data_IF_900798420552
#
_entry.id   IF_900798420552
#
_cell.length_a   1.000
_cell.length_b   1.000
_cell.length_c   1.000
_cell.angle_alpha   90.00
_cell.angle_beta   90.00
_cell.angle_gamma   90.00
#
_symmetry.space_group_name_H-M   'P 1'
#
loop_
_entity.id
_entity.type
_entity.pdbx_description
1 polymer ?
#
# COMPACT_ATOMS: atom_id res chain seq x y z
N UNK A 1 -0.02 3.44 23.65
CA UNK A 1 -0.18 2.16 22.58
C UNK A 1 0.39 1.67 22.40
N UNK A 2 0.94 0.53 22.34
CA UNK A 2 1.73 -0.67 21.77
C UNK A 2 1.76 -1.41 20.15
N UNK A 3 2.66 -0.61 19.16
CA UNK A 3 2.27 -1.03 17.72
C UNK A 3 3.24 -2.32 17.73
N UNK A 4 2.68 -3.17 16.90
CA UNK A 4 3.44 -4.59 16.52
C UNK A 4 2.97 -4.38 15.04
N UNK A 5 4.07 -4.48 14.03
CA UNK A 5 3.73 -4.30 12.61
C UNK A 5 4.48 -5.71 12.14
N UNK A 6 3.54 -6.64 11.84
CA UNK A 6 3.64 -7.83 9.94
C UNK A 6 4.03 -7.25 9.44
N UNK A 7 5.43 -7.23 8.88
CA UNK A 7 6.01 -6.60 7.75
C UNK A 7 6.85 -5.77 7.59
N UNK A 8 7.87 -5.03 8.62
CA UNK A 8 8.52 -3.79 7.84
C UNK A 8 8.90 -3.11 6.85
N UNK A 9 7.97 -3.41 5.55
CA UNK A 9 8.47 -3.15 4.51
C UNK A 9 8.58 -1.57 3.59
N UNK A 10 8.70 -1.23 2.87
CA UNK A 10 8.60 0.53 2.16
C UNK A 10 7.86 0.98 3.08
N UNK A 11 6.29 0.63 2.79
CA UNK A 11 5.07 1.34 3.73
C UNK A 11 5.21 1.62 4.88
N UNK A 12 5.66 0.24 5.66
CA UNK A 12 5.56 0.35 7.31
C UNK A 12 6.67 1.21 7.45
N UNK A 13 7.57 0.88 7.09
CA UNK A 13 9.27 1.83 7.77
C UNK A 13 8.66 3.45 7.38
N UNK A 14 8.19 3.93 6.40
CA UNK A 14 7.01 5.19 6.19
C UNK A 14 6.64 5.64 7.15
N UNK A 15 5.50 4.74 7.79
CA UNK A 15 5.02 4.95 8.58
C UNK A 15 5.34 5.14 10.27
N UNK A 16 6.57 4.24 10.25
CA UNK A 16 7.25 4.48 11.50
C UNK A 16 8.54 5.07 11.89
N UNK A 17 8.50 5.89 10.85
CA UNK A 17 9.16 7.42 10.71
C UNK A 17 8.71 8.82 10.93
N UNK A 18 7.52 8.67 10.50
CA UNK A 18 6.72 9.74 10.95
C UNK A 18 5.60 9.01 12.00
N UNK A 19 5.34 8.27 12.60
CA UNK A 19 4.50 8.16 13.55
C UNK A 19 5.29 7.22 14.49
N UNK A 20 6.14 7.25 15.27
CA UNK A 20 7.07 6.08 15.59
C UNK A 20 6.66 6.91 17.44
N UNK A 21 6.82 8.25 17.59
CA UNK A 21 6.39 9.07 18.90
C UNK A 21 5.23 8.70 19.17
N UNK A 22 4.20 8.38 18.12
CA UNK A 22 2.72 8.38 18.70
C UNK A 22 2.71 6.63 19.61
N UNK A 23 3.47 6.20 19.29
CA UNK A 23 3.60 4.92 20.40
C UNK A 23 4.98 4.31 21.43
N UNK A 24 4.30 3.90 22.69
CA UNK A 24 5.26 3.61 23.90
C UNK A 24 6.13 2.69 23.22
N UNK A 25 5.61 1.78 22.40
CA UNK A 25 6.46 0.71 22.06
C UNK A 25 6.08 0.69 20.39
N UNK A 26 7.33 0.44 19.86
CA UNK A 26 7.15 -0.25 17.95
C UNK A 26 8.27 -1.39 18.00
N UNK A 27 7.15 -2.32 17.44
CA UNK A 27 7.79 -3.82 17.09
C UNK A 27 7.45 -4.65 15.93
N UNK A 28 8.29 -4.80 14.92
CA UNK A 28 7.57 -5.91 13.63
C UNK A 28 8.60 -6.96 13.25
N UNK A 29 8.38 -7.70 12.28
CA UNK A 29 8.34 -8.54 11.71
C UNK A 29 9.25 -8.04 10.29
N UNK A 30 10.65 -8.68 10.36
CA UNK A 30 11.17 -8.85 9.04
C UNK A 30 11.62 -10.25 8.27
N UNK A 31 11.95 -10.28 7.30
CA UNK A 31 12.40 -12.18 7.17
C UNK A 31 14.12 -12.47 7.46
N UNK A 32 14.97 -11.61 7.90
CA UNK A 32 16.20 -11.97 8.37
C UNK A 32 16.39 -10.64 9.01
N UNK A 33 16.37 -10.69 10.66
CA UNK A 33 16.74 -9.42 11.43
C UNK A 33 18.00 -9.17 10.96
N UNK A 34 18.89 -10.30 11.39
CA UNK A 34 20.17 -9.99 11.16
C UNK A 34 20.80 -9.02 9.72
N UNK A 35 19.73 -8.89 9.08
CA UNK A 35 20.55 -8.06 7.93
C UNK A 35 19.62 -6.90 7.63
N UNK A 36 19.19 -6.40 8.56
CA UNK A 36 18.46 -5.17 8.95
C UNK A 36 18.74 -4.06 9.91
N UNK A 37 20.30 -4.09 9.58
CA UNK A 37 20.61 -2.63 10.04
C UNK A 37 20.02 -1.08 10.08
N UNK A 38 19.78 -0.98 8.71
CA UNK A 38 18.68 0.18 8.32
C UNK A 38 17.52 0.18 9.53
N UNK A 39 17.21 -0.47 10.36
CA UNK A 39 16.01 -0.60 11.19
C UNK A 39 16.57 -0.69 12.68
N UNK A 40 18.17 0.31 12.62
CA UNK A 40 18.36 -0.52 13.95
C UNK A 40 17.51 1.08 15.15
N UNK A 41 17.36 0.29 16.45
CA UNK A 41 16.43 1.21 17.37
C UNK A 41 14.85 0.58 17.24
N UNK A 42 14.39 -0.28 16.48
CA UNK A 42 12.86 -0.85 16.69
C UNK A 42 13.41 -2.40 17.27
N UNK A 43 12.28 -3.09 17.67
CA UNK A 43 12.60 -4.55 18.18
C UNK A 43 11.99 -4.99 17.12
N UNK A 44 13.22 -5.90 16.60
CA UNK A 44 12.74 -6.71 15.30
C UNK A 44 12.65 -8.34 15.87
N UNK A 45 11.72 -8.65 15.13
CA UNK A 45 11.32 -10.53 15.16
C UNK A 45 11.72 -11.35 13.93
N UNK A 46 11.75 -12.02 13.74
CA UNK A 46 11.67 -13.10 12.36
C UNK A 46 10.77 -13.61 12.01
N UNK A 47 10.11 -13.47 10.98
CA UNK A 47 9.02 -14.27 9.91
C UNK A 47 9.07 -14.08 8.72
N UNK A 48 8.84 -15.58 8.18
CA UNK A 48 9.17 -16.08 7.09
C UNK A 48 7.48 -16.85 6.58
N UNK A 49 6.55 -16.33 7.05
CA UNK A 49 5.02 -17.34 7.00
C UNK A 49 5.23 -18.41 7.46
N UNK A 50 6.11 -19.14 8.04
CA UNK A 50 5.99 -20.30 8.96
C UNK A 50 5.57 -19.78 10.79
N UNK A 51 4.74 -20.81 11.34
CA UNK A 51 4.89 -20.27 13.14
C UNK A 51 6.38 -19.67 13.56
N UNK A 52 5.49 -18.19 14.30
CA UNK A 52 6.83 -17.31 14.53
C UNK A 52 7.11 -17.87 16.18
N UNK A 53 8.41 -17.09 16.12
CA UNK A 53 8.47 -17.48 17.40
C UNK A 53 7.68 -17.29 18.99
N UNK A 54 7.80 -18.16 20.27
CA UNK A 54 7.26 -17.67 21.15
C UNK A 54 7.14 -16.21 21.59
N UNK A 55 8.11 -15.21 21.47
CA UNK A 55 8.36 -14.19 21.83
C UNK A 55 7.62 -13.47 21.10
N UNK A 56 7.72 -13.55 19.85
CA UNK A 56 7.15 -12.79 18.79
C UNK A 56 5.59 -12.99 18.65
N UNK A 57 4.66 -13.99 19.70
CA UNK A 57 3.51 -14.57 19.80
C UNK A 57 3.48 -13.35 20.76
N UNK A 58 4.03 -13.69 22.15
CA UNK A 58 3.98 -12.93 23.32
C UNK A 58 3.82 -11.12 22.81
N UNK A 59 4.83 -10.77 22.54
CA UNK A 59 5.34 -9.08 22.16
C UNK A 59 3.30 -8.66 20.61
N UNK A 60 2.92 -9.51 20.03
CA UNK A 60 1.63 -9.92 19.41
C UNK A 60 0.46 -9.87 20.35
N UNK A 61 0.52 -10.17 21.33
CA UNK A 61 -0.73 -10.77 22.68
C UNK A 61 -0.41 -9.17 23.34
N UNK A 62 0.75 -8.81 23.49
CA UNK A 62 0.85 -7.52 24.07
C UNK A 62 0.40 -6.30 23.36
N UNK A 63 0.37 -6.01 22.30
CA UNK A 63 -0.11 -4.83 21.22
C UNK A 63 -1.30 -4.49 21.35
N UNK A 64 -1.70 -3.34 21.48
CA UNK A 64 -2.74 -2.93 21.56
C UNK A 64 -3.21 -2.26 19.73
N UNK A 65 -2.27 -1.82 19.01
CA UNK A 65 -2.41 -1.81 17.79
C UNK A 65 -1.59 -2.96 16.47
N UNK A 66 -2.18 -3.93 15.63
CA UNK A 66 -1.55 -5.04 14.68
C UNK A 66 -1.81 -3.96 13.59
N UNK A 67 -0.97 -3.84 12.74
CA UNK A 67 -0.28 -3.06 11.61
C UNK A 67 0.22 -4.32 10.61
N UNK A 68 -0.97 -4.92 9.53
CA UNK A 68 -0.61 -6.10 8.90
C UNK A 68 -0.19 -5.26 7.16
N UNK A 69 0.64 -5.47 6.80
CA UNK A 69 1.58 -5.14 5.45
C UNK A 69 2.13 -6.35 4.71
N UNK A 70 2.14 -7.40 5.33
CA UNK A 70 2.43 -8.74 4.47
C UNK A 70 0.95 -9.45 3.54
N UNK A 71 1.38 -9.12 2.02
CA UNK A 71 0.71 -9.76 1.65
C UNK A 71 0.23 -11.20 1.54
N UNK A 72 -0.99 -12.07 0.92
CA UNK A 72 -1.23 -13.13 0.85
C UNK A 72 -0.80 -13.72 -0.20
N UNK A 73 -0.15 -14.81 0.13
CA UNK A 73 0.30 -15.55 -0.67
C UNK A 73 -0.74 -17.01 -1.51
N UNK A 74 0.02 -17.52 -2.63
CA UNK A 74 -1.02 -18.64 -2.94
C UNK A 74 -1.45 -19.69 -2.00
N UNK A 75 -0.79 -19.77 -1.12
CA UNK A 75 -1.84 -20.54 0.01
C UNK A 75 -2.58 -19.85 1.48
N UNK A 76 -3.14 -18.99 0.92
CA UNK A 76 -3.80 -18.00 1.95
C UNK A 76 -2.80 -16.60 2.46
N UNK A 77 -3.35 -16.02 3.12
CA UNK A 77 -2.83 -14.71 4.36
C UNK A 77 -1.52 -15.62 5.32
N UNK A 78 -0.44 -15.67 5.24
CA UNK A 78 0.43 -16.09 6.38
C UNK A 78 0.43 -16.02 7.49
N UNK A 79 0.05 -14.02 7.93
CA UNK A 79 0.23 -13.57 8.89
C UNK A 79 -0.84 -14.18 9.83
N UNK A 80 -2.52 -14.34 8.83
CA UNK A 80 -4.03 -14.75 9.61
C UNK A 80 -3.80 -16.65 10.05
N UNK A 81 -2.64 -17.10 8.98
CA UNK A 81 -2.19 -18.66 9.14
C UNK A 81 -1.83 -18.77 10.37
N UNK A 82 -0.63 -18.02 10.87
CA UNK A 82 0.58 -18.19 11.79
C UNK A 82 -0.31 -17.67 13.72
N UNK A 83 -1.15 -16.30 13.25
CA UNK A 83 -1.55 -15.57 14.00
C UNK A 83 -3.32 -15.18 14.43
N UNK A 84 -4.25 -16.14 13.68
CA UNK A 84 -5.53 -15.69 13.49
C UNK A 84 -5.90 -15.95 14.63
N UNK A 85 -5.82 -17.35 15.85
CA UNK A 85 -5.91 -17.48 17.23
C UNK A 85 -5.70 -16.33 18.05
N UNK A 86 -4.47 -15.85 18.17
CA UNK A 86 -4.11 -14.87 18.81
C UNK A 86 -4.42 -13.51 18.48
N UNK A 87 -4.74 -12.93 17.61
CA UNK A 87 -5.34 -11.72 17.08
C UNK A 87 -7.35 -12.20 17.64
N UNK A 88 -7.83 -13.12 17.39
CA UNK A 88 -9.32 -13.78 17.54
C UNK A 88 -9.29 -13.56 19.46
N UNK A 89 -8.64 -13.98 20.31
CA UNK A 89 -8.64 -13.82 21.30
C UNK A 89 -8.49 -12.12 22.54
N UNK A 90 -8.19 -11.14 21.17
CA UNK A 90 -7.91 -9.79 21.94
C UNK A 90 -8.46 -8.68 21.33
N UNK A 91 -8.62 -7.61 22.06
CA UNK A 91 -9.71 -6.37 21.72
C UNK A 91 -8.55 -5.77 21.11
N UNK A 92 -7.77 -5.86 20.10
CA UNK A 92 -7.00 -4.80 19.61
C UNK A 92 -7.08 -4.47 18.06
N UNK A 93 -6.78 -3.35 17.88
CA UNK A 93 -6.94 -2.59 16.50
C UNK A 93 -6.27 -3.13 15.55
N UNK A 94 -7.19 -3.67 14.43
CA UNK A 94 -6.18 -4.16 13.18
C UNK A 94 -6.08 -3.48 12.31
N UNK A 95 -5.09 -3.24 11.24
CA UNK A 95 -5.09 -2.27 9.75
C UNK A 95 -4.46 -3.33 9.21
N UNK A 96 -5.23 -3.50 8.07
CA UNK A 96 -4.63 -4.53 6.75
C UNK A 96 -5.09 -3.64 6.26
N UNK A 97 -3.51 -3.78 5.42
CA UNK A 97 -2.88 -3.03 3.79
C UNK A 97 -3.54 -3.96 2.77
N UNK A 98 -4.86 -3.71 2.04
CA UNK A 98 -5.14 -4.22 0.80
C UNK A 98 -5.14 -3.54 -0.42
N UNK A 99 -5.06 -3.95 -1.43
CA UNK A 99 -4.85 -3.13 -2.84
C UNK A 99 -6.16 -3.04 -3.48
N UNK A 100 -6.40 -1.59 -4.16
CA UNK A 100 -8.06 -0.89 -5.25
C UNK A 100 -7.71 -2.32 -6.35
N UNK A 101 -6.95 -3.19 -6.51
CA UNK A 101 -7.22 -3.87 -7.68
C UNK A 101 -7.90 -5.55 -7.38
N UNK A 102 -8.64 -4.98 -6.41
CA UNK A 102 -10.01 -6.46 -5.53
C UNK A 102 -10.74 -5.41 -6.71
N UNK A 103 -10.80 -4.25 -7.04
CA UNK A 103 -12.32 -4.01 -7.92
C UNK A 103 -12.16 -4.53 -9.44
N UNK A 104 -11.29 -4.61 -10.00
CA UNK A 104 -10.96 -5.56 -11.73
C UNK A 104 -11.08 -4.36 -12.43
N UNK A 105 -11.71 -4.59 -14.16
CA UNK A 105 -11.87 -3.63 -14.68
C UNK A 105 -13.09 -3.02 -14.60
N UNK A 106 -13.42 -1.62 -14.89
CA UNK A 106 -14.49 -0.78 -14.90
C UNK A 106 -14.30 -0.12 -16.33
N UNK A 107 -13.33 -0.80 -17.24
CA UNK A 107 -13.40 0.09 -18.48
C UNK A 107 -12.93 1.83 -18.33
N UNK A 108 -12.14 2.28 -17.43
CA UNK A 108 -12.06 3.59 -16.59
C UNK A 108 -13.08 3.95 -15.78
N UNK A 109 -14.22 3.35 -15.87
CA UNK A 109 -15.17 4.05 -14.65
C UNK A 109 -15.11 4.17 -13.37
N UNK A 110 -15.59 4.89 -12.64
CA UNK A 110 -15.77 5.30 -11.74
C UNK A 110 -16.22 4.21 -10.09
N UNK A 111 -15.33 3.85 -9.57
CA UNK A 111 -15.94 2.66 -8.46
C UNK A 111 -15.74 3.39 -6.96
N UNK A 112 -15.73 2.86 -5.91
CA UNK A 112 -15.86 3.29 -4.57
C UNK A 112 -16.15 2.09 -3.93
N UNK A 113 -16.34 2.18 -2.02
CA UNK A 113 -16.23 1.12 -1.56
C UNK A 113 -17.44 0.26 -1.57
N UNK A 114 -18.37 1.16 -1.73
CA UNK A 114 -19.64 -0.05 -2.16
C UNK A 114 -20.01 -0.47 -3.27
N UNK A 115 -19.25 -0.75 -4.36
CA UNK A 115 -18.95 -1.02 -5.88
C UNK A 115 -18.05 -3.08 -5.20
N UNK A 116 -18.78 -3.95 -5.56
CA UNK A 116 -18.24 -5.57 -5.06
C UNK A 116 -16.70 -5.35 -5.74
N UNK A 117 -16.08 -6.15 -4.85
CA UNK A 117 -14.64 -6.96 -5.44
C UNK A 117 -15.27 -7.72 -6.98
N UNK A 118 -14.22 -7.22 -7.93
CA UNK A 118 -15.01 -8.10 -8.96
C UNK A 118 -13.59 -8.44 -9.74
N UNK A 119 -12.34 -8.47 -9.47
CA UNK A 119 -11.08 -8.90 -10.11
C UNK A 119 -10.76 -10.54 -10.36
N UNK A 120 -10.96 -10.76 -11.57
CA UNK A 120 -10.19 -12.00 -11.98
C UNK A 120 -8.86 -12.24 -11.60
N UNK A 121 -8.15 -11.75 -11.39
CA UNK A 121 -6.57 -11.44 -11.05
C UNK A 121 -6.43 -12.53 -9.92
N UNK A 122 -5.99 -14.06 -9.76
CA UNK A 122 -5.70 -14.59 -8.44
C UNK A 122 -4.92 -13.64 -7.26
N UNK A 123 -4.16 -12.79 -7.63
CA UNK A 123 -3.63 -12.16 -6.89
C UNK A 123 -4.55 -11.33 -5.79
N UNK A 124 -5.37 -10.60 -6.69
CA UNK A 124 -6.43 -9.80 -5.97
C UNK A 124 -7.80 -10.31 -5.41
N UNK A 125 -8.12 -11.95 -6.21
CA UNK A 125 -9.08 -12.87 -4.79
C UNK A 125 -8.12 -13.45 -4.01
N UNK A 126 -7.57 -13.43 -4.13
CA UNK A 126 -6.60 -13.99 -2.78
C UNK A 126 -6.78 -13.00 -1.79
N UNK A 127 -6.39 -11.47 -1.71
CA UNK A 127 -6.21 -9.83 -1.33
C UNK A 127 -7.80 -9.79 -0.88
N UNK A 128 -9.06 -10.70 -1.62
CA UNK A 128 -10.71 -10.46 -1.43
C UNK A 128 -10.51 -11.79 0.41
N UNK A 129 -10.18 -12.16 -0.06
CA UNK A 129 -10.60 -13.27 0.85
C UNK A 129 -10.01 -13.08 1.83
N UNK A 130 -8.47 -12.73 2.19
CA UNK A 130 -7.42 -11.99 3.27
C UNK A 130 -8.27 -10.69 3.67
N UNK A 131 -9.43 -10.29 3.08
CA UNK A 131 -9.97 -9.06 3.81
C UNK A 131 -10.76 -9.74 4.70
N UNK A 132 -11.76 -11.07 3.89
CA UNK A 132 -13.09 -11.16 4.34
C UNK A 132 -12.33 -12.11 6.24
N UNK A 133 -11.31 -12.37 6.13
CA UNK A 133 -10.95 -13.49 6.91
C UNK A 133 -10.31 -12.62 8.08
N UNK A 134 -9.67 -11.43 7.77
CA UNK A 134 -9.03 -10.30 9.03
C UNK A 134 -10.47 -10.00 9.83
N UNK A 135 -11.61 -9.37 8.78
CA UNK A 135 -12.73 -9.15 8.88
C UNK A 135 -13.57 -10.24 10.28
N UNK A 136 -13.94 -11.37 10.22
CA UNK A 136 -13.97 -12.35 10.85
C UNK A 136 -13.07 -12.04 12.35
N UNK A 137 -12.19 -12.57 11.64
CA UNK A 137 -11.08 -12.97 13.21
C UNK A 137 -11.33 -11.85 14.05
N UNK A 138 -10.90 -10.78 13.26
CA UNK A 138 -10.80 -9.28 14.51
C UNK A 138 -12.23 -8.85 15.00
N UNK A 139 -13.37 -9.85 14.42
CA UNK A 139 -14.66 -9.28 15.37
C UNK A 139 -14.95 -7.81 14.31
N UNK A 140 -14.99 -7.62 13.42
CA UNK A 140 -15.01 -6.50 13.27
C UNK A 140 -14.39 -5.07 13.52
N UNK A 141 -13.57 -4.99 13.95
CA UNK A 141 -12.22 -4.64 15.22
C UNK A 141 -11.34 -4.33 13.91
N UNK A 142 -11.45 -4.36 12.53
CA UNK A 142 -10.19 -3.67 11.42
C UNK A 142 -10.71 -3.12 10.80
N UNK A 143 -9.78 -2.31 10.46
CA UNK A 143 -9.50 -1.04 9.37
C UNK A 143 -8.72 -1.61 8.02
N UNK A 144 -9.54 -1.92 6.86
CA UNK A 144 -9.00 -2.41 5.55
C UNK A 144 -8.60 -1.26 4.78
N UNK A 145 -7.63 -1.09 4.29
CA UNK A 145 -7.38 0.08 3.25
C UNK A 145 -6.61 -0.23 2.43
N UNK A 146 -7.65 0.11 1.09
CA UNK A 146 -7.45 -0.43 -0.13
C UNK A 146 -6.28 0.33 -0.63
N UNK A 147 -5.29 0.65 -0.55
CA UNK A 147 -3.69 0.69 -1.60
C UNK A 147 -3.98 1.09 -3.19
N UNK A 148 -3.71 2.20 -3.43
CA UNK A 148 -3.22 2.48 -4.79
C UNK A 148 -2.00 2.52 -5.36
N UNK A 149 -1.36 2.38 -6.37
CA UNK A 149 -0.02 2.37 -6.62
C UNK A 149 0.54 3.41 -5.98
N UNK A 150 1.57 3.27 -5.26
CA UNK A 150 2.47 3.39 -3.69
C UNK A 150 3.79 4.05 -4.76
N UNK A 151 3.53 5.44 -4.38
CA UNK A 151 5.25 6.29 -4.92
C UNK A 151 5.93 7.06 -3.55
N UNK A 152 6.67 7.34 -3.94
CA UNK A 152 7.42 8.03 -3.15
C UNK A 152 8.91 8.36 -3.22
N UNK A 153 10.04 8.61 -2.20
CA UNK A 153 11.21 8.65 -1.58
C UNK A 153 11.59 7.12 -2.42
N UNK A 154 12.59 7.33 -3.16
CA UNK A 154 13.31 6.50 -4.19
C UNK A 154 12.56 5.21 -4.87
N UNK A 155 11.01 5.51 -4.89
CA UNK A 155 9.76 4.68 -5.72
C UNK A 155 9.36 5.59 -6.68
N UNK A 156 9.19 6.24 -7.81
CA UNK A 156 9.10 7.24 -8.50
C UNK A 156 8.81 7.22 -9.96
N UNK A 157 8.50 8.13 -10.81
CA UNK A 157 8.57 8.60 -12.17
C UNK A 157 10.14 9.44 -12.25
N UNK A 158 10.76 10.05 -11.23
CA UNK A 158 11.54 10.70 -11.14
C UNK A 158 13.29 10.06 -11.46
N UNK A 159 12.82 8.45 -10.31
CA UNK A 159 13.68 7.64 -10.41
C UNK A 159 13.88 6.34 -11.47
N UNK A 160 12.95 6.37 -12.32
CA UNK A 160 12.78 5.08 -13.44
C UNK A 160 13.41 6.29 -14.85
N UNK A 161 13.20 7.46 -14.89
CA UNK A 161 13.89 8.11 -15.90
C UNK A 161 15.09 8.27 -15.72
N UNK A 162 15.70 8.46 -14.38
CA UNK A 162 17.20 8.35 -14.35
C UNK A 162 17.83 7.22 -14.87
N UNK A 163 16.94 6.02 -14.31
CA UNK A 163 18.32 4.72 -14.56
C UNK A 163 17.90 4.21 -15.75
N UNK A 164 16.99 5.19 -16.57
CA UNK A 164 16.76 5.15 -18.11
C UNK A 164 15.64 3.62 -18.06
N UNK A 165 14.71 3.22 -17.52
CA UNK A 165 13.84 2.51 -17.13
C UNK A 165 12.60 2.85 -17.29
N UNK A 166 12.32 4.44 -17.41
CA UNK A 166 11.01 4.27 -17.56
C UNK A 166 10.14 4.35 -18.68
N UNK A 167 8.92 3.61 -19.20
CA UNK A 167 8.50 3.64 -20.33
C UNK A 167 7.22 4.39 -20.10
N UNK A 168 6.77 4.96 -21.75
CA UNK A 168 5.78 5.72 -22.24
C UNK A 168 4.67 4.43 -22.90
N UNK A 169 3.77 3.54 -21.96
CA UNK A 169 3.60 2.62 -22.88
C UNK A 169 1.88 3.42 -23.14
N UNK A 170 1.26 3.58 -24.18
CA UNK A 170 -0.01 3.93 -24.31
C UNK A 170 -0.99 2.91 -24.74
N UNK A 171 -2.01 3.19 -24.02
CA UNK A 171 -3.16 2.08 -24.06
C UNK A 171 -4.53 2.76 -23.58
N UNK A 172 -5.51 2.76 -24.90
CA UNK A 172 -6.20 4.41 -24.72
C UNK A 172 -7.38 4.04 -23.77
N UNK A 173 -7.89 4.81 -23.04
CA UNK A 173 -8.52 4.73 -21.82
C UNK A 173 -8.28 4.00 -20.65
N UNK A 174 -7.02 3.75 -20.74
CA UNK A 174 -5.81 3.05 -19.16
C UNK A 174 -5.62 4.66 -18.37
N UNK A 175 -6.44 4.01 -17.18
CA UNK A 175 -6.10 5.11 -15.84
C UNK A 175 -5.49 4.78 -15.03
N UNK A 176 -4.05 4.81 -14.32
CA UNK A 176 -3.98 4.21 -12.66
C UNK A 176 -3.81 4.98 -11.54
N UNK A 177 -4.46 4.52 -10.41
CA UNK A 177 -4.75 5.66 -9.13
C UNK A 177 -3.42 5.18 -8.80
N UNK A 178 -2.85 6.41 -7.80
CA UNK A 178 -1.63 6.45 -6.95
C UNK A 178 -2.08 6.69 -5.63
N UNK A 179 -0.85 6.63 -4.58
CA UNK A 179 -0.84 7.37 -3.27
C UNK A 179 0.38 7.64 -3.33
N UNK A 180 0.78 8.80 -2.47
CA UNK A 180 1.95 8.71 -1.92
C UNK A 180 1.95 8.17 -0.39
N UNK A 181 3.38 7.69 -0.05
CA UNK A 181 3.63 6.71 1.24
C UNK A 181 3.69 7.47 2.08
N UNK A 182 3.75 9.04 2.56
CA UNK A 182 3.14 9.55 3.44
C UNK A 182 2.01 9.78 3.90
N UNK A 183 1.10 9.93 2.93
CA UNK A 183 -0.27 9.83 2.86
C UNK A 183 -0.90 8.76 3.24
N UNK A 184 -0.51 7.77 2.58
CA UNK A 184 -0.94 6.29 3.11
C UNK A 184 -0.49 6.27 4.52
N UNK A 185 0.68 6.70 5.14
CA UNK A 185 1.23 6.79 6.81
C UNK A 185 0.12 7.31 7.68
N UNK A 186 -0.40 8.78 7.11
CA UNK A 186 -1.39 9.14 7.58
C UNK A 186 -3.02 8.70 7.46
N UNK A 187 -2.86 7.76 6.42
CA UNK A 187 -4.29 7.10 6.47
C UNK A 187 -4.50 5.69 7.14
N UNK A 188 -2.76 5.15 7.77
CA UNK A 188 -2.80 4.10 8.89
C UNK A 188 -3.44 4.96 10.00
N UNK A 189 -2.53 6.08 10.52
CA UNK A 189 -3.10 6.74 11.54
C UNK A 189 -4.78 6.68 12.11
N UNK A 190 -5.45 7.38 11.03
CA UNK A 190 -6.40 7.79 11.03
C UNK A 190 -7.56 7.06 11.72
N UNK A 191 -7.78 5.67 11.31
CA UNK A 191 -8.87 4.27 11.91
C UNK A 191 -8.07 4.26 13.58
N UNK A 192 -6.32 4.60 13.94
CA UNK A 192 -6.23 4.09 14.95
C UNK A 192 -6.32 5.24 16.27
N UNK A 193 -6.83 6.13 15.57
CA UNK A 193 -7.01 7.31 16.25
C UNK A 193 -8.45 7.77 16.62
N UNK A 194 -9.56 7.38 15.54
CA UNK A 194 -10.83 7.07 15.91
C UNK A 194 -11.44 5.94 16.04
N UNK A 195 -10.57 4.62 16.37
CA UNK A 195 -11.16 3.01 16.68
C UNK A 195 -12.12 2.90 15.93
N UNK A 196 -11.88 3.35 14.22
CA UNK A 196 -12.94 2.69 13.64
C UNK A 196 -13.04 1.60 12.85
N UNK A 197 -13.46 0.81 13.06
CA UNK A 197 -13.09 -0.71 11.54
C UNK A 197 -14.07 -0.56 10.68
N UNK A 198 -13.52 -0.60 9.19
CA UNK A 198 -14.34 -0.75 8.26
C UNK A 198 -13.25 -0.37 6.64
N UNK A 199 -14.05 -0.47 5.56
CA UNK A 199 -12.92 -0.29 4.54
C UNK A 199 -13.09 0.96 4.11
N UNK A 200 -11.23 1.13 3.20
CA UNK A 200 -11.58 2.66 3.06
C UNK A 200 -10.29 2.51 1.87
N UNK A 201 -11.18 3.42 0.51
CA UNK A 201 -9.85 3.54 -0.37
C UNK A 201 -8.85 4.57 -0.28
N UNK A 202 -7.52 3.89 -0.89
CA UNK A 202 -6.76 5.35 -0.08
C UNK A 202 -5.56 5.21 -1.96
N UNK A 203 -6.09 6.65 -1.72
CA UNK A 203 -5.58 6.98 -3.73
C UNK A 203 -5.99 8.47 -3.68
N UNK A 204 -4.85 8.98 -4.70
CA UNK A 204 -4.78 10.29 -4.75
C UNK A 204 -5.85 10.75 -5.42
N UNK A 205 -5.98 12.25 -5.24
CA UNK A 205 -7.72 13.01 -5.96
C UNK A 205 -7.50 12.75 -7.92
N UNK A 206 -6.14 12.21 -8.32
CA UNK A 206 -6.30 12.53 -9.86
C UNK A 206 -5.25 11.10 -10.39
N UNK A 207 -6.49 10.15 -10.54
CA UNK A 207 -6.23 9.30 -11.66
C UNK A 207 -5.88 9.27 -12.85
N UNK A 208 -4.88 8.74 -13.16
CA UNK A 208 -4.16 9.50 -15.00
C UNK A 208 -3.46 8.34 -15.23
N UNK A 209 -3.25 8.33 -16.61
CA UNK A 209 -2.36 7.63 -17.81
C UNK A 209 -1.16 8.07 -17.05
N UNK A 210 -0.94 6.24 -17.32
CA UNK A 210 0.75 6.45 -16.79
C UNK A 210 1.34 6.95 -17.61
N UNK A 211 1.83 7.07 -19.12
CA UNK A 211 2.37 7.86 -19.60
C UNK A 211 2.51 9.23 -19.28
N UNK A 212 1.71 9.82 -18.86
CA UNK A 212 1.47 11.54 -18.14
C UNK A 212 2.33 11.93 -17.30
N UNK A 213 2.46 10.55 -15.98
CA UNK A 213 2.91 10.47 -15.18
C UNK A 213 4.73 10.73 -15.63
N UNK A 214 5.43 10.24 -16.51
CA UNK A 214 6.38 9.90 -16.99
C UNK A 214 6.91 10.95 -17.37
N UNK A 215 5.82 11.78 -18.67
CA UNK A 215 5.54 12.86 -19.22
C UNK A 215 6.10 14.10 -17.99
N UNK A 216 5.08 14.14 -17.52
CA UNK A 216 5.28 15.48 -16.14
C UNK A 216 6.81 14.70 -15.78
N UNK A 217 7.50 14.05 -15.13
CA UNK A 217 8.73 13.86 -14.49
C UNK A 217 9.71 14.48 -15.50
N UNK A 218 9.67 13.71 -16.52
CA UNK A 218 10.86 14.49 -17.71
C UNK A 218 10.75 15.65 -17.55
N UNK A 219 9.39 16.72 -18.03
CA UNK A 219 9.43 17.95 -17.75
C UNK A 219 9.92 18.67 -16.33
N UNK A 220 9.87 18.31 -15.53
CA UNK A 220 10.29 18.08 -14.03
C UNK A 220 11.92 18.33 -14.12
N UNK A 221 12.50 17.24 -14.39
CA UNK A 221 13.80 17.08 -15.03
C UNK A 221 14.42 17.93 -15.89
N UNK A 222 13.73 18.61 -16.96
CA UNK A 222 14.02 19.19 -18.06
C UNK A 222 14.75 18.59 -19.33
N UNK A 223 14.22 17.19 -19.11
CA UNK A 223 14.65 16.27 -20.40
C UNK A 223 13.65 15.65 -21.23
N UNK A 224 13.93 15.20 -22.17
CA UNK A 224 13.15 14.91 -22.90
C UNK A 224 12.41 13.44 -22.77
N UNK A 225 11.10 13.57 -22.53
CA UNK A 225 10.61 12.16 -22.36
C UNK A 225 11.15 10.88 -23.10
N UNK A 226 10.71 9.66 -22.66
CA UNK A 226 11.16 8.22 -23.56
C UNK A 226 10.18 8.19 -24.47
N UNK A 227 10.14 7.93 -25.71
CA UNK A 227 9.29 7.57 -26.72
C UNK A 227 7.56 7.05 -26.58
N UNK A 228 6.62 7.03 -27.16
CA UNK A 228 5.42 6.23 -26.99
C UNK A 228 5.78 4.98 -27.42
N UNK A 229 4.99 3.78 -26.92
CA UNK A 229 4.77 2.50 -26.73
C UNK A 229 3.96 2.03 -27.47
N UNK A 230 3.17 1.58 -28.56
CA UNK A 230 1.46 1.12 -28.37
C UNK A 230 1.66 -0.16 -27.28
N UNK A 231 0.87 -0.26 -26.37
CA UNK A 231 0.38 -1.61 -26.07
C UNK A 231 0.89 -3.06 -26.42
N UNK A 232 -0.06 -2.97 -27.34
CA UNK A 232 -0.22 -3.80 -28.08
C UNK A 232 1.37 -4.87 -28.57
N UNK A 233 2.37 -3.86 -28.80
CA UNK A 233 3.21 -4.16 -29.56
C UNK A 233 5.11 -4.23 -28.30
N UNK A 234 4.23 -3.57 -27.27
CA UNK A 234 5.59 -3.08 -26.31
C UNK A 234 5.46 -4.94 -25.38
N UNK A 235 7.17 -4.75 -25.79
CA UNK A 235 7.87 -5.90 -24.53
C UNK A 235 7.45 -5.41 -23.17
N UNK A 236 6.95 -6.23 -22.68
CA UNK A 236 6.54 -6.14 -21.20
C UNK A 236 6.21 -8.09 -20.50
N UNK A 237 6.99 -7.69 -19.04
CA UNK A 237 6.98 -9.09 -18.30
C UNK A 237 5.42 -9.96 -18.22
N UNK A 238 5.09 -10.88 -18.24
CA UNK A 238 3.57 -10.67 -17.59
C UNK A 238 3.26 -10.15 -16.20
N UNK A 239 3.66 -10.10 -15.35
CA UNK A 239 3.55 -8.97 -14.18
C UNK A 239 3.06 -7.74 -14.56
N UNK A 240 3.87 -6.74 -15.51
CA UNK A 240 4.20 -5.58 -16.05
C UNK A 240 2.45 -5.46 -17.12
N UNK A 241 2.46 -6.52 -17.80
CA UNK A 241 0.82 -6.13 -19.03
C UNK A 241 -0.48 -6.82 -17.84
N UNK A 242 -0.17 -7.44 -16.89
CA UNK A 242 -1.33 -7.93 -15.97
C UNK A 242 -2.07 -6.57 -15.30
N UNK A 243 -1.27 -5.33 -15.16
CA UNK A 243 -1.70 -4.03 -14.18
C UNK A 243 -2.36 -3.68 -15.51
N UNK A 244 -2.26 -3.71 -16.75
CA UNK A 244 -3.20 -3.18 -17.69
C UNK A 244 -4.14 -3.84 -18.02
N UNK A 245 -4.38 -5.26 -17.60
CA UNK A 245 -5.89 -5.89 -17.91
C UNK A 245 -7.11 -5.24 -17.17
N UNK A 246 -6.91 -4.06 -15.94
CA UNK A 246 -8.31 -3.76 -15.10
C UNK A 246 -7.67 -1.93 -15.30
N UNK A 247 -8.71 -1.43 -15.66
CA UNK A 247 -8.59 -0.12 -15.51
C UNK A 247 -10.68 0.62 -15.04
N UNK A 248 -9.74 1.55 -13.61
CA UNK A 248 -11.08 1.81 -12.80
C UNK A 248 -10.42 3.08 -12.18
N UNK A 249 -11.29 4.27 -12.29
CA UNK A 249 -11.14 5.50 -11.40
C UNK A 249 -11.74 5.13 -10.34
N UNK A 250 -10.60 5.23 -8.84
CA UNK A 250 -11.33 5.27 -7.55
C UNK A 250 -11.50 6.47 -6.54
N UNK A 251 -12.36 6.29 -5.80
CA UNK A 251 -12.93 7.19 -5.54
C UNK A 251 -12.53 6.88 -3.50
N UNK A 252 -11.40 7.80 -3.68
CA UNK A 252 -10.99 8.38 -1.80
C UNK A 252 -12.24 9.36 -1.09
N UNK A 253 -13.12 9.45 -1.37
CA UNK A 253 -13.98 10.64 -0.57
C UNK A 253 -14.28 10.16 1.00
N UNK A 254 -14.89 8.47 0.67
CA UNK A 254 -15.07 8.12 2.29
C UNK A 254 -13.71 8.26 2.93
N UNK A 255 -12.20 8.24 2.55
CA UNK A 255 -11.59 7.89 3.95
C UNK A 255 -11.61 9.66 4.05
N UNK A 256 -11.39 10.40 3.40
CA UNK A 256 -11.24 12.18 3.49
C UNK A 256 -12.57 12.36 4.96
N UNK A 257 -13.95 11.73 4.02
CA UNK A 257 -14.90 12.08 4.93
C UNK A 257 -15.38 11.41 6.51
N UNK A 258 -15.14 10.17 6.50
CA UNK A 258 -14.94 9.55 7.83
C UNK A 258 -14.15 9.30 8.37
N UNK A 259 -12.89 9.21 8.32
CA UNK A 259 -11.43 9.66 8.72
C UNK A 259 -11.23 10.81 8.90
N UNK A 260 -11.46 11.66 8.49
CA UNK A 260 -10.64 12.74 8.39
C UNK A 260 -9.39 12.78 7.47
N UNK A 261 -9.01 12.39 6.72
CA UNK A 261 -7.81 12.11 5.52
C UNK A 261 -7.61 13.17 5.13
N UNK A 262 -6.88 14.29 5.56
CA UNK A 262 -6.40 15.08 4.41
C UNK A 262 -4.41 14.62 3.55
N UNK A 263 -4.74 14.86 2.62
CA UNK A 263 -4.05 14.47 1.51
C UNK A 263 -2.98 15.51 1.42
N UNK A 264 -1.74 15.19 1.88
CA UNK A 264 0.12 16.22 1.81
C UNK A 264 0.01 15.94 0.39
N UNK A 265 -0.36 15.19 -0.32
CA UNK A 265 -0.10 14.98 -2.04
C UNK A 265 -1.07 14.86 -2.67
N UNK A 266 -2.38 15.57 -3.14
CA UNK A 266 -3.39 15.13 -3.63
C UNK A 266 -3.84 14.87 -4.58
N UNK A 267 -2.42 15.38 -5.95
CA UNK A 267 -2.09 14.24 -6.83
C UNK A 267 -0.95 14.18 -7.11
N UNK A 268 -0.36 13.48 -8.08
CA UNK A 268 0.64 13.31 -8.75
C UNK A 268 1.72 13.77 -8.65
N UNK A 269 1.02 15.23 -9.74
CA UNK A 269 2.29 16.56 -9.44
C UNK A 269 2.71 17.13 -8.46
N UNK A 270 1.70 17.38 -7.42
CA UNK A 270 2.51 17.84 -5.92
C UNK A 270 3.63 16.65 -5.43
N UNK A 271 2.93 15.67 -5.30
CA UNK A 271 4.20 14.54 -5.33
C UNK A 271 5.56 14.56 -5.69
N UNK A 272 5.52 14.48 -6.97
CA UNK A 272 6.91 14.66 -7.65
C UNK A 272 7.82 15.97 -7.61
N UNK A 273 6.58 17.13 -7.74
CA UNK A 273 7.21 17.81 -7.42
C UNK A 273 7.91 18.23 -5.94
N UNK A 274 7.25 17.87 -4.98
CA UNK A 274 8.12 17.51 -3.66
C UNK A 274 9.54 16.74 -3.41
N UNK A 275 9.22 15.48 -4.86
CA UNK A 275 10.10 14.59 -4.45
C UNK A 275 11.63 15.30 -5.34
N UNK A 276 11.01 15.98 -6.27
CA UNK A 276 12.24 16.43 -7.14
C UNK A 276 12.90 17.45 -6.45
N UNK A 277 12.14 18.49 -5.69
CA UNK A 277 13.02 18.94 -4.73
C UNK A 277 14.01 19.06 -3.44
N UNK A 278 13.24 17.54 -3.09
CA UNK A 278 14.40 16.96 -2.00
C UNK A 278 15.53 16.11 -2.39
N UNK A 279 15.36 16.15 -4.04
CA UNK A 279 16.27 15.88 -5.16
C UNK A 279 16.16 14.17 -5.40
N UNK A 280 15.20 13.37 -5.50
CA UNK A 280 14.82 12.74 -5.96
C UNK A 280 15.22 12.94 -7.34
N UNK A 281 15.75 11.83 -8.28
CA UNK A 281 16.08 11.89 -9.53
C UNK A 281 17.30 12.43 -9.80
N UNK A 282 17.87 13.24 -8.89
CA UNK A 282 19.08 13.88 -9.07
C UNK A 282 20.31 13.01 -9.02
#
# INVERSE_FOLDING_TARGET
MRLFILGLGYTARHFVRRFSGSFSHVAGTVRDPAKRDDLAGLELHGFSGNRPADSTVNRIRDADVLLISIPPGNTGDPALAALGDVVAKGHRKVVYLSTIGVYGDHAGGWVDESTPPQSSLDRARMRVAAEQAWTETAQGNVAILRLAGIYGPGRNALVTLRSGTARRIIKPGQVFNRIHVDDIASAIMAPIRHDNGGTWNVCDDEPAPPQDVIAYAAQLMGIAPPPEEAFETAEMSAMARSFYASSARVSNARVKRELGVTLAYPTYRHGLDALWRDGDGR
#
